data_IF_110974857609
#
_entry.id   IF_110974857609
#
_cell.length_a   1.000
_cell.length_b   1.000
_cell.length_c   1.000
_cell.angle_alpha   90.00
_cell.angle_beta   90.00
_cell.angle_gamma   90.00
#
_symmetry.space_group_name_H-M   'P 1'
#
loop_
_entity.id
_entity.type
_entity.pdbx_description
1 polymer ?
#
# COMPACT_ATOMS: atom_id res chain seq x y z
N UNK A 1 -15.29 48.00 -3.00
CA UNK A 1 -15.25 47.24 -4.09
C UNK A 1 -13.34 47.20 -4.32
N UNK A 2 -13.44 46.20 -4.59
CA UNK A 2 -11.54 45.65 -4.94
C UNK A 2 -11.96 44.08 -4.84
N UNK A 3 -12.08 43.60 -6.33
CA UNK A 3 -12.33 41.95 -6.78
C UNK A 3 -11.22 41.07 -6.59
N UNK A 4 -11.37 40.11 -5.36
CA UNK A 4 -10.27 39.40 -5.38
C UNK A 4 -10.41 38.23 -6.67
N UNK A 5 -9.92 38.57 -7.43
CA UNK A 5 -9.64 37.90 -8.73
C UNK A 5 -8.95 36.69 -8.33
N UNK A 6 -9.91 35.59 -8.15
CA UNK A 6 -9.73 33.93 -7.91
C UNK A 6 -9.12 33.09 -8.85
N UNK A 7 -7.96 34.26 -9.89
CA UNK A 7 -7.33 33.55 -10.97
C UNK A 7 -5.88 33.02 -10.70
N UNK A 8 -5.24 32.49 -9.51
CA UNK A 8 -3.97 32.68 -9.63
C UNK A 8 -3.61 31.59 -8.58
N UNK A 9 -4.26 30.49 -8.07
CA UNK A 9 -3.70 29.76 -7.52
C UNK A 9 -3.47 28.37 -8.37
N UNK A 10 -2.44 28.87 -9.09
CA UNK A 10 -1.38 27.58 -9.71
C UNK A 10 -1.35 26.71 -8.56
N UNK A 11 -2.40 25.95 -8.80
CA UNK A 11 -1.99 24.45 -7.82
C UNK A 11 -0.21 23.77 -7.89
N UNK A 12 0.36 24.22 -7.08
CA UNK A 12 1.34 23.09 -7.11
C UNK A 12 1.49 21.96 -7.54
N UNK A 13 1.42 21.65 -8.38
CA UNK A 13 1.08 20.09 -8.77
C UNK A 13 2.62 19.52 -8.96
N UNK A 14 2.88 19.02 -7.97
CA UNK A 14 3.55 17.90 -7.06
C UNK A 14 3.64 16.94 -8.41
N UNK A 15 4.44 16.88 -9.36
CA UNK A 15 4.19 15.59 -10.71
C UNK A 15 3.97 14.41 -9.25
N UNK A 16 3.28 13.26 -9.92
CA UNK A 16 3.19 11.80 -9.23
C UNK A 16 4.49 11.25 -9.70
N UNK A 17 4.68 9.87 -8.98
CA UNK A 17 5.52 8.85 -9.25
C UNK A 17 5.79 8.36 -10.72
N UNK A 18 4.56 8.00 -10.74
CA UNK A 18 4.36 7.86 -12.53
C UNK A 18 4.65 8.87 -13.62
N UNK A 19 4.62 10.04 -13.21
CA UNK A 19 4.67 10.83 -14.36
C UNK A 19 3.57 11.23 -14.84
N UNK A 20 2.42 10.73 -15.15
CA UNK A 20 1.11 10.66 -15.80
C UNK A 20 0.12 11.59 -14.89
N UNK A 21 0.20 11.91 -13.41
CA UNK A 21 -0.78 12.75 -13.33
C UNK A 21 -0.17 13.61 -12.12
N UNK A 22 -0.84 14.75 -11.63
CA UNK A 22 -0.20 15.97 -10.67
C UNK A 22 -1.37 14.74 -9.23
N UNK A 23 -0.42 14.99 -8.47
CA UNK A 23 -0.45 14.76 -6.80
C UNK A 23 -1.00 15.88 -6.01
N UNK A 24 -1.78 16.05 -5.66
CA UNK A 24 -2.17 17.42 -5.02
C UNK A 24 -1.61 17.61 -3.47
N UNK A 25 -1.32 19.09 -3.32
CA UNK A 25 -0.47 19.08 -1.68
C UNK A 25 -1.50 18.07 -0.25
N UNK A 26 -2.55 18.40 -0.51
CA UNK A 26 -3.47 17.64 0.27
C UNK A 26 -3.37 16.34 0.00
N UNK A 27 -2.87 16.00 -0.78
CA UNK A 27 -2.81 14.12 -1.47
C UNK A 27 -1.36 14.09 -0.40
N UNK A 28 -0.40 14.77 -0.39
CA UNK A 28 1.00 14.45 0.24
C UNK A 28 1.33 14.78 1.71
N UNK A 29 -0.20 15.63 2.12
CA UNK A 29 -0.04 15.45 3.74
C UNK A 29 -0.47 14.24 3.62
N UNK A 30 -1.40 14.01 3.64
CA UNK A 30 -2.65 12.99 3.55
C UNK A 30 -1.30 11.61 4.10
N UNK A 31 -1.00 11.49 2.67
CA UNK A 31 -0.03 9.98 2.75
C UNK A 31 1.12 10.57 3.85
N UNK A 32 1.78 11.18 3.79
CA UNK A 32 2.98 11.79 4.54
C UNK A 32 2.32 11.27 6.53
N UNK A 33 1.08 11.65 6.53
CA UNK A 33 -0.12 11.39 7.76
C UNK A 33 0.03 10.32 8.29
N UNK A 34 0.22 9.87 7.17
CA UNK A 34 0.12 7.80 7.52
C UNK A 34 1.20 6.90 7.80
N UNK A 35 2.73 7.84 7.24
CA UNK A 35 3.72 7.10 7.31
C UNK A 35 3.88 6.75 8.96
N UNK A 36 3.20 7.01 10.19
CA UNK A 36 2.93 6.53 11.41
C UNK A 36 3.24 4.95 11.56
N UNK A 37 2.42 4.14 10.57
CA UNK A 37 2.59 2.91 11.02
C UNK A 37 2.39 2.62 9.14
N UNK A 38 3.26 1.36 8.74
CA UNK A 38 3.68 0.90 7.70
C UNK A 38 2.03 0.19 7.19
N UNK A 39 1.27 -0.26 7.97
CA UNK A 39 -0.48 -0.63 8.32
C UNK A 39 -0.91 0.31 7.45
N UNK A 40 -0.97 1.54 7.61
CA UNK A 40 -1.99 2.43 7.68
C UNK A 40 -1.72 3.17 6.14
N UNK A 41 -0.70 3.44 5.52
CA UNK A 41 -0.43 3.46 4.39
C UNK A 41 -1.13 2.13 3.27
N UNK A 42 -0.88 0.89 3.68
CA UNK A 42 -0.67 -0.44 2.95
C UNK A 42 -2.90 -0.44 3.22
N UNK A 43 -3.84 -0.38 4.10
CA UNK A 43 -4.83 -0.11 4.32
C UNK A 43 -5.67 0.84 3.60
N UNK A 44 -4.99 1.76 3.36
CA UNK A 44 -5.33 3.10 2.54
C UNK A 44 -5.19 2.31 0.85
N UNK A 45 -6.17 2.52 0.28
CA UNK A 45 -6.05 2.17 -1.10
C UNK A 45 -5.35 2.83 -2.17
N UNK A 46 -6.00 4.09 -1.92
CA UNK A 46 -5.08 5.29 -2.54
C UNK A 46 -3.47 4.99 -2.66
N UNK A 47 -3.44 5.42 -1.35
CA UNK A 47 -1.42 5.06 -0.59
C UNK A 47 -0.99 4.09 -1.17
N UNK A 48 -1.25 2.74 -1.14
CA UNK A 48 -1.36 1.43 -1.41
C UNK A 48 -1.19 1.49 -2.91
N UNK A 49 -1.33 1.89 -3.48
CA UNK A 49 -1.69 1.91 -4.89
C UNK A 49 -0.84 3.19 -5.47
N UNK A 50 -0.22 4.05 -5.19
CA UNK A 50 0.73 4.79 -5.21
C UNK A 50 2.15 4.73 -4.67
N UNK A 51 2.42 3.55 -3.61
CA UNK A 51 3.48 3.08 -3.32
C UNK A 51 3.67 1.50 -4.05
N UNK A 52 3.03 0.87 -4.72
CA UNK A 52 3.52 0.17 -5.85
C UNK A 52 3.18 0.52 -7.06
N UNK A 53 2.88 1.95 -7.82
CA UNK A 53 2.99 1.99 -8.56
C UNK A 53 4.65 3.36 -8.53
N UNK A 54 5.44 3.37 -6.89
CA UNK A 54 6.44 4.18 -6.77
C UNK A 54 7.35 2.87 -7.49
N UNK A 55 7.02 1.82 -6.59
CA UNK A 55 7.74 0.37 -7.27
C UNK A 55 8.25 0.09 -8.23
N UNK A 56 6.99 -0.20 -9.24
CA UNK A 56 6.78 -0.41 -10.68
C UNK A 56 7.64 0.97 -11.46
N UNK A 57 8.01 1.90 -11.31
CA UNK A 57 8.83 3.10 -12.01
C UNK A 57 10.05 3.03 -11.78
N UNK A 58 10.41 1.77 -10.44
CA UNK A 58 11.97 2.54 -10.26
C UNK A 58 12.68 0.72 -10.70
N UNK A 59 11.68 -0.53 -10.82
CA UNK A 59 12.38 -1.61 -11.08
C UNK A 59 12.68 -1.27 -12.79
N UNK A 60 13.73 -2.49 -12.78
CA UNK A 60 14.24 -3.10 -13.96
C UNK A 60 14.45 -4.27 -13.88
N UNK A 61 13.29 -4.81 -14.78
CA UNK A 61 13.09 -6.22 -14.76
C UNK A 61 11.87 -6.38 -14.17
N UNK A 62 12.10 -8.08 -13.30
CA UNK A 62 10.51 -8.89 -12.26
C UNK A 62 10.42 -7.77 -11.30
N UNK A 63 9.05 -8.66 -10.87
CA UNK A 63 8.80 -7.91 -9.30
C UNK A 63 9.57 -7.97 -8.48
N UNK A 64 10.00 -7.13 -7.32
CA UNK A 64 11.09 -7.29 -6.30
C UNK A 64 10.02 -8.16 -4.78
N UNK A 65 10.69 -8.33 -3.85
CA UNK A 65 9.75 -9.44 -3.19
C UNK A 65 8.89 -8.42 -2.11
N UNK A 66 9.27 -6.95 -1.73
CA UNK A 66 8.55 -6.23 -1.36
C UNK A 66 7.05 -5.87 -2.04
N UNK A 67 6.96 -5.48 -3.59
CA UNK A 67 6.03 -6.12 -4.45
C UNK A 67 5.21 -6.97 -4.43
N UNK A 68 5.71 -8.30 -4.09
CA UNK A 68 4.74 -9.83 -3.81
C UNK A 68 4.40 -9.37 -2.21
N UNK A 69 5.07 -8.99 -1.38
CA UNK A 69 4.31 -8.91 -0.24
C UNK A 69 3.16 -7.72 -0.50
N UNK A 70 3.18 -6.71 -0.75
CA UNK A 70 2.44 -5.48 -1.15
C UNK A 70 0.99 -6.77 -1.38
N UNK A 71 1.07 -7.12 -2.80
CA UNK A 71 0.15 -8.00 -3.45
C UNK A 71 -0.29 -8.66 -2.46
N UNK A 72 0.25 -9.94 -2.16
CA UNK A 72 -0.37 -10.91 -0.80
C UNK A 72 -0.88 -9.94 0.74
N UNK A 73 -0.45 -9.06 0.87
CA UNK A 73 -1.33 -7.80 1.94
C UNK A 73 -2.31 -7.70 1.49
N UNK A 74 -2.94 -7.42 0.51
CA UNK A 74 -3.85 -6.42 -0.69
C UNK A 74 -4.89 -7.46 -0.87
N UNK A 75 -4.52 -8.82 -0.98
CA UNK A 75 -5.39 -10.10 -1.14
C UNK A 75 -5.63 -10.14 -0.07
N UNK A 76 -5.14 -10.89 0.95
CA UNK A 76 -5.98 -10.56 2.30
C UNK A 76 -6.71 -9.55 2.67
N UNK A 77 -6.24 -7.99 2.34
CA UNK A 77 -7.63 -7.06 2.60
C UNK A 77 -8.92 -7.95 1.74
N UNK A 78 -9.05 -8.23 0.65
CA UNK A 78 -10.02 -8.29 0.00
C UNK A 78 -10.60 -9.72 0.27
N UNK A 79 -10.01 -10.67 0.62
CA UNK A 79 -10.53 -12.25 1.61
C UNK A 79 -11.53 -12.14 2.68
N UNK A 80 -10.52 -11.03 3.27
CA UNK A 80 -11.16 -10.79 4.57
C UNK A 80 -12.63 -10.34 4.23
N UNK A 81 -12.51 -9.79 2.91
CA UNK A 81 -13.85 -8.81 3.17
C UNK A 81 -14.91 -9.29 2.16
N UNK A 82 -15.08 -10.74 1.93
CA UNK A 82 -15.32 -11.77 1.14
C UNK A 82 -16.22 -12.62 1.93
N UNK A 83 -17.07 -13.16 1.96
CA UNK A 83 -18.53 -13.76 2.42
C UNK A 83 -17.84 -15.19 2.67
N UNK A 84 -17.16 -15.66 1.82
CA UNK A 84 -17.03 -17.27 1.47
C UNK A 84 -15.18 -16.93 0.86
N UNK A 85 -14.61 -17.63 1.64
CA UNK A 85 -13.07 -17.67 1.12
C UNK A 85 -13.08 -19.55 0.86
N UNK A 86 -12.00 -19.75 -0.47
CA UNK A 86 -12.37 -20.67 -1.17
C UNK A 86 -10.79 -21.25 -1.20
N UNK A 87 -10.85 -22.59 -1.79
CA UNK A 87 -9.36 -22.90 -2.31
C UNK A 87 -8.53 -22.39 -3.58
N UNK A 88 -9.63 -21.91 -4.02
CA UNK A 88 -8.85 -21.22 -5.34
C UNK A 88 -8.42 -20.38 -4.95
N UNK A 89 -8.78 -19.15 -4.25
CA UNK A 89 -8.44 -17.96 -3.33
C UNK A 89 -7.13 -17.95 -2.44
N UNK A 90 -6.70 -19.06 -1.74
CA UNK A 90 -5.76 -20.17 -1.53
C UNK A 90 -4.60 -20.17 -1.98
N UNK A 91 -4.95 -20.88 -2.94
CA UNK A 91 -3.81 -21.05 -4.15
C UNK A 91 -3.07 -19.91 -5.32
N UNK A 92 -4.21 -18.95 -4.87
CA UNK A 92 -3.58 -17.66 -5.59
C UNK A 92 -2.78 -16.93 -4.49
N UNK A 93 -2.98 -17.14 -3.55
CA UNK A 93 -1.90 -16.56 -2.31
C UNK A 93 -0.65 -17.28 -2.78
N UNK A 94 -0.47 -18.65 -2.67
CA UNK A 94 0.44 -19.08 -2.80
C UNK A 94 1.26 -18.85 -4.07
N UNK A 95 0.27 -19.11 -5.00
CA UNK A 95 1.09 -18.41 -6.18
C UNK A 95 1.86 -16.67 -6.20
N UNK A 96 1.36 -16.51 -5.25
CA UNK A 96 2.00 -15.06 -5.30
C UNK A 96 3.12 -15.25 -4.45
N UNK A 97 3.52 -16.30 -3.82
CA UNK A 97 4.75 -16.38 -2.92
C UNK A 97 4.51 -16.44 -1.76
N UNK A 98 3.30 -16.78 -1.22
CA UNK A 98 3.11 -17.00 0.19
C UNK A 98 4.20 -17.93 1.28
N UNK A 99 4.74 -17.39 2.03
CA UNK A 99 5.52 -18.51 2.43
C UNK A 99 5.08 -19.82 3.00
N UNK A 100 5.74 -21.01 2.74
CA UNK A 100 4.92 -21.72 3.22
C UNK A 100 4.34 -22.03 4.51
N UNK A 101 5.66 -22.02 5.64
CA UNK A 101 4.91 -21.92 6.84
C UNK A 101 3.57 -21.02 7.26
N UNK A 102 3.07 -20.04 6.53
CA UNK A 102 2.06 -19.98 6.70
C UNK A 102 0.58 -20.12 5.47
N UNK A 103 0.91 -21.08 4.58
CA UNK A 103 0.58 -21.50 3.57
C UNK A 103 -0.33 -23.04 4.24
N UNK A 104 0.54 -23.73 5.14
CA UNK A 104 0.58 -24.65 6.18
C UNK A 104 -1.01 -24.09 6.80
N UNK A 105 -0.89 -23.52 7.97
CA UNK A 105 -1.37 -22.38 8.78
C UNK A 105 -3.12 -22.24 8.47
N UNK A 106 -3.11 -21.65 7.45
CA UNK A 106 -3.79 -21.52 5.96
C UNK A 106 -5.27 -22.16 5.66
N UNK A 107 -4.24 -23.32 5.11
CA UNK A 107 -4.73 -24.56 4.31
C UNK A 107 -5.90 -25.21 5.90
N UNK A 108 -4.70 -25.29 6.73
CA UNK A 108 -5.21 -25.80 8.03
C UNK A 108 -6.36 -25.46 8.18
N UNK A 109 -6.66 -23.72 8.25
CA UNK A 109 -8.17 -23.22 8.61
C UNK A 109 -9.38 -23.22 7.83
N UNK A 110 -8.76 -23.20 6.12
CA UNK A 110 -9.70 -23.65 5.28
C UNK A 110 -10.26 -24.71 5.18
N UNK A 111 -9.82 -26.34 5.52
CA UNK A 111 -10.43 -26.90 5.72
C UNK A 111 -11.02 -27.74 6.81
N UNK A 112 -11.26 -26.64 8.08
CA UNK A 112 -11.75 -26.74 9.07
C UNK A 112 -13.15 -25.85 8.75
N UNK A 113 -12.97 -25.07 7.85
CA UNK A 113 -14.44 -24.56 7.26
C UNK A 113 -14.48 -23.12 8.68
N UNK A 114 -13.44 -22.79 9.63
CA UNK A 114 -14.02 -22.12 11.02
C UNK A 114 -13.60 -20.59 10.07
N UNK A 115 -14.82 -19.50 9.50
CA UNK A 115 -14.88 -18.76 9.26
C UNK A 115 -13.19 -17.43 10.38
N UNK A 116 -13.55 -17.52 11.83
CA UNK A 116 -13.03 -17.09 12.49
C UNK A 116 -11.19 -17.17 12.63
N UNK A 117 -10.95 -18.40 12.57
CA UNK A 117 -9.97 -19.14 12.04
C UNK A 117 -8.98 -18.20 10.74
N UNK A 118 -9.82 -18.48 9.84
CA UNK A 118 -9.02 -18.20 8.51
C UNK A 118 -8.68 -16.64 8.78
N UNK A 119 -10.00 -15.57 9.00
CA UNK A 119 -9.55 -14.46 9.21
C UNK A 119 -8.04 -14.24 10.17
N UNK A 120 -8.41 -14.84 11.45
CA UNK A 120 -7.04 -14.68 12.27
C UNK A 120 -6.26 -15.11 10.95
N UNK A 121 -5.73 -16.20 10.78
CA UNK A 121 -4.39 -16.43 9.41
C UNK A 121 -4.26 -15.49 8.96
N UNK A 122 -5.40 -14.99 7.86
CA UNK A 122 -5.23 -14.18 7.31
C UNK A 122 -4.30 -12.53 7.81
N UNK A 123 -4.75 -12.32 8.96
CA UNK A 123 -4.19 -11.19 10.30
C UNK A 123 -2.66 -11.51 10.12
N UNK A 124 -2.28 -12.81 10.64
CA UNK A 124 -1.03 -12.93 10.71
C UNK A 124 -0.28 -12.74 9.91
N UNK A 125 -0.72 -12.94 8.32
CA UNK A 125 0.25 -13.14 7.23
C UNK A 125 0.25 -11.54 6.86
N UNK A 126 -0.78 -10.30 7.00
CA UNK A 126 -1.02 -9.59 6.95
C UNK A 126 0.45 -8.76 7.83
N UNK A 127 0.08 -9.00 9.38
CA UNK A 127 1.96 -8.42 9.67
C UNK A 127 2.96 -8.81 9.62
N UNK A 128 2.98 -10.20 8.91
CA UNK A 128 4.21 -10.19 7.97
C UNK A 128 4.50 -9.35 7.35
N UNK A 129 3.93 -9.33 6.40
CA UNK A 129 3.99 -8.33 5.10
C UNK A 129 4.06 -7.35 5.41
N UNK A 130 3.54 -6.44 6.70
CA UNK A 130 3.80 -5.25 6.98
C UNK A 130 5.22 -4.91 7.51
N UNK A 131 5.43 -5.66 8.18
CA UNK A 131 6.36 -5.86 8.42
C UNK A 131 7.86 -6.19 7.48
N UNK A 132 7.82 -7.51 6.71
CA UNK A 132 8.63 -7.24 5.64
C UNK A 132 8.66 -5.95 5.00
N UNK A 133 7.34 -5.18 4.42
CA UNK A 133 7.63 -3.98 3.77
C UNK A 133 7.85 -3.08 4.38
N UNK A 134 7.65 -2.98 5.80
CA UNK A 134 8.73 -1.56 6.85
C UNK A 134 9.96 -1.92 6.74
N UNK A 135 10.99 -3.15 7.02
CA UNK A 135 12.01 -3.26 6.95
C UNK A 135 12.62 -2.89 4.96
N UNK A 136 11.82 -3.02 4.04
CA UNK A 136 12.49 -2.41 2.75
C UNK A 136 12.78 -1.13 2.62
N UNK A 137 13.99 -1.28 1.54
CA UNK A 137 14.40 -0.24 1.33
C UNK A 137 13.74 0.90 0.18
N UNK A 138 12.56 -0.34 -0.56
CA UNK A 138 11.73 0.40 -1.28
C UNK A 138 10.29 1.20 -0.62
N UNK A 139 10.11 0.89 0.87
CA UNK A 139 9.63 1.48 1.79
C UNK A 139 10.02 3.05 2.59
N UNK A 140 11.27 2.56 2.54
CA UNK A 140 11.93 4.00 3.38
C UNK A 140 12.35 5.01 2.09
N UNK A 141 12.97 4.25 0.60
CA UNK A 141 12.56 5.76 -0.25
C UNK A 141 11.37 5.75 -0.65
N UNK A 142 10.41 5.38 -0.49
CA UNK A 142 8.86 5.74 -0.64
C UNK A 142 8.57 7.13 0.26
N UNK A 143 9.04 6.61 1.59
CA UNK A 143 8.98 7.69 2.34
C UNK A 143 9.89 8.96 2.31
N UNK A 144 11.11 8.99 1.91
CA UNK A 144 11.84 9.89 1.72
C UNK A 144 10.79 10.65 0.17
N UNK A 145 10.74 9.58 -0.55
CA UNK A 145 10.41 10.73 -1.94
C UNK A 145 8.85 11.47 -1.56
N UNK A 146 8.06 10.95 -0.56
CA UNK A 146 6.80 11.88 0.05
C UNK A 146 7.54 13.07 0.85
N UNK A 147 8.11 13.14 1.86
CA UNK A 147 9.33 13.68 2.36
C UNK A 147 9.50 14.73 1.22
N UNK A 148 10.57 14.73 0.56
CA UNK A 148 10.97 15.73 -0.23
C UNK A 148 9.72 16.25 -1.49
N UNK A 149 8.65 15.80 -1.65
CA UNK A 149 7.50 16.80 -1.86
C UNK A 149 6.96 17.36 -0.70
N UNK A 150 6.86 17.21 0.21
CA UNK A 150 6.23 17.77 1.19
C UNK A 150 7.06 19.20 1.59
N UNK A 151 8.42 19.23 1.20
CA UNK A 151 9.43 19.95 0.97
C UNK A 151 9.50 20.89 0.37
N UNK A 152 8.59 20.76 -0.85
CA UNK A 152 8.67 21.59 -2.01
C UNK A 152 6.53 22.74 -1.93
N UNK A 153 6.30 21.77 -0.93
CA UNK A 153 4.74 22.70 -0.17
C UNK A 153 5.29 24.05 0.63
N UNK A 154 4.47 25.03 -0.02
CA UNK A 154 4.68 26.51 0.95
C UNK A 154 4.29 26.03 2.23
N UNK A 155 5.18 27.19 3.18
CA UNK A 155 4.55 27.10 4.47
C UNK A 155 3.19 27.25 4.94
N UNK A 156 3.13 28.24 4.09
CA UNK A 156 1.89 28.64 4.13
C UNK A 156 0.17 27.23 3.81
N UNK A 157 0.57 26.23 3.34
CA UNK A 157 -0.25 25.35 3.00
C UNK A 157 0.31 23.69 3.85
N UNK A 158 0.95 24.07 4.55
CA UNK A 158 1.74 22.49 5.35
C UNK A 158 0.87 23.17 6.53
#
# INVERSE_FOLDING_TARGET
MASYSYKDRAQIMIKCFCGCTDMTVAEVLRVHGLFGRVKDILSDPPAAKLFGQFMRKRRSGDKNETEQYLEIYLMCIQLKSQPIITQGDLSELVNRGLPRELEQDLTKSVLSGNRMEIIRCLGCIQVKCSNEIGGSAEFHDFKKAIEEKLGRVPKELK
#
